data_IF_582137589596
#
_entry.id   IF_582137589596
#
_cell.length_a   1.000
_cell.length_b   1.000
_cell.length_c   1.000
_cell.angle_alpha   90.00
_cell.angle_beta   90.00
_cell.angle_gamma   90.00
#
_symmetry.space_group_name_H-M   'P 1'
#
loop_
_entity.id
_entity.type
_entity.pdbx_description
1 polymer ?
#
# COMPACT_ATOMS: atom_id res chain seq x y z
N UNK A 1 11.94 19.05 -12.55
CA UNK A 1 11.83 19.16 -11.09
C UNK A 1 11.97 20.74 -10.71
N UNK A 2 12.95 22.10 -10.75
CA UNK A 2 13.19 23.11 -10.99
C UNK A 2 12.11 24.18 -11.66
N UNK A 3 11.09 23.40 -12.80
CA UNK A 3 9.80 24.11 -13.35
C UNK A 3 8.47 23.90 -11.97
N UNK A 4 8.44 23.23 -11.20
CA UNK A 4 7.43 23.30 -10.00
C UNK A 4 7.82 23.99 -9.00
N UNK A 5 8.99 24.65 -8.75
CA UNK A 5 9.25 25.33 -7.20
C UNK A 5 9.55 26.46 -8.06
N UNK A 6 9.59 26.69 -9.15
CA UNK A 6 10.06 28.45 -10.08
C UNK A 6 9.11 29.41 -9.53
N UNK A 7 7.99 28.83 -8.99
CA UNK A 7 6.91 29.96 -8.40
C UNK A 7 6.74 30.07 -6.95
N UNK A 8 7.49 29.25 -6.60
CA UNK A 8 7.55 29.50 -4.94
C UNK A 8 8.20 30.50 -4.61
N UNK A 9 8.05 31.38 -3.72
CA UNK A 9 8.60 32.62 -3.15
C UNK A 9 9.20 32.48 -1.87
N UNK A 10 8.97 31.42 -0.61
CA UNK A 10 9.82 31.42 -0.01
C UNK A 10 10.28 30.06 0.28
N UNK A 11 11.91 30.06 1.22
CA UNK A 11 11.87 28.85 1.41
C UNK A 11 11.52 27.73 1.41
N UNK A 12 10.82 28.12 2.89
CA UNK A 12 9.48 27.25 3.34
C UNK A 12 8.69 26.41 1.90
N UNK A 13 8.33 27.31 1.02
CA UNK A 13 7.34 26.52 0.02
C UNK A 13 8.04 25.68 -0.78
N UNK A 14 9.59 26.06 -1.01
CA UNK A 14 10.23 25.04 -2.18
C UNK A 14 10.53 23.95 -1.00
N UNK A 15 10.92 24.18 0.11
CA UNK A 15 11.13 22.90 0.70
C UNK A 15 10.29 21.60 0.87
N UNK A 16 8.73 22.37 0.94
CA UNK A 16 7.25 21.62 1.06
C UNK A 16 7.20 21.05 -0.25
N UNK A 17 7.45 21.99 -1.05
CA UNK A 17 7.21 21.19 -2.88
C UNK A 17 7.51 19.88 -3.34
N UNK A 18 9.26 20.37 -2.53
CA UNK A 18 10.58 19.17 -3.25
C UNK A 18 9.79 17.95 -1.98
N UNK A 19 9.58 17.83 -1.01
CA UNK A 19 9.04 16.96 -0.03
C UNK A 19 8.07 16.48 -0.71
N UNK A 20 6.96 17.11 -1.27
CA UNK A 20 5.54 16.38 -1.69
C UNK A 20 6.10 15.70 -2.91
N UNK A 21 7.24 16.24 -3.89
CA UNK A 21 7.20 15.54 -4.96
C UNK A 21 8.04 14.52 -4.71
N UNK A 22 9.20 14.23 -3.78
CA UNK A 22 10.08 13.37 -3.61
C UNK A 22 9.33 12.21 -2.68
N UNK A 23 8.57 12.32 -1.82
CA UNK A 23 7.46 11.78 -0.66
C UNK A 23 6.36 11.54 -1.58
N UNK A 24 5.23 12.29 -2.47
CA UNK A 24 4.31 12.23 -3.00
C UNK A 24 3.69 13.26 -2.06
N UNK A 25 3.00 13.51 -1.68
CA UNK A 25 1.46 14.24 -1.43
C UNK A 25 0.61 13.41 -0.68
N UNK A 26 0.07 14.13 0.55
CA UNK A 26 -0.81 13.70 1.41
C UNK A 26 -1.87 12.69 0.84
N UNK A 27 -2.16 13.20 -0.17
CA UNK A 27 -2.92 12.48 -1.54
C UNK A 27 -2.87 11.27 -1.76
N UNK A 28 -1.14 11.35 -2.53
CA UNK A 28 -0.89 10.14 -2.82
C UNK A 28 -0.40 9.01 -2.18
N UNK A 29 0.03 9.68 -0.52
CA UNK A 29 -0.18 8.21 0.57
C UNK A 29 -1.18 7.77 0.66
N UNK A 30 -2.48 8.49 0.86
CA UNK A 30 -3.57 8.14 1.04
C UNK A 30 -4.31 7.19 -0.04
N UNK A 31 -3.70 7.64 -1.31
CA UNK A 31 -4.38 6.62 -2.26
C UNK A 31 -3.68 5.24 -2.70
N UNK A 32 -2.08 5.60 -1.76
CA UNK A 32 -1.00 4.44 -1.69
C UNK A 32 -2.05 3.58 -1.09
N UNK A 33 -2.28 4.15 0.43
CA UNK A 33 -2.93 2.85 1.52
C UNK A 33 -4.40 2.30 1.07
N UNK A 34 -5.12 3.69 0.13
CA UNK A 34 -6.40 3.04 -0.34
C UNK A 34 -5.90 1.57 -1.57
N UNK A 35 -5.32 2.10 -2.37
CA UNK A 35 -4.98 0.86 -3.44
C UNK A 35 -4.64 -0.52 -2.72
N UNK A 36 -3.90 -0.36 -2.01
CA UNK A 36 -2.68 -1.44 -0.82
C UNK A 36 -4.06 -2.16 0.04
N UNK A 37 -5.00 -1.24 0.56
CA UNK A 37 -6.25 -1.94 1.43
C UNK A 37 -7.23 -2.61 0.35
N UNK A 38 -7.39 -1.92 -0.95
CA UNK A 38 -8.50 -2.42 -2.07
C UNK A 38 -7.45 -3.82 -2.88
N UNK A 39 -6.21 -3.71 -2.48
CA UNK A 39 -5.58 -4.90 -3.18
C UNK A 39 -5.65 -6.61 -2.08
N UNK A 40 -5.86 -5.62 -0.86
CA UNK A 40 -5.83 -6.57 0.64
C UNK A 40 -6.98 -6.94 0.45
N UNK A 41 -8.51 -6.34 0.23
CA UNK A 41 -9.29 -7.24 0.80
C UNK A 41 -10.13 -7.66 -0.92
N UNK A 42 -9.35 -7.60 -2.29
CA UNK A 42 -9.61 -8.52 -2.97
C UNK A 42 -9.00 -9.64 -3.31
N UNK A 43 -8.11 -10.38 -2.12
CA UNK A 43 -6.71 -10.97 -2.42
C UNK A 43 -8.19 -12.22 -2.08
N UNK A 44 -8.18 -13.41 -3.01
CA UNK A 44 -8.25 -13.93 -3.10
C UNK A 44 -7.55 -15.74 -3.60
N UNK A 45 -7.25 -16.52 -3.48
CA UNK A 45 -6.42 -17.93 -4.07
C UNK A 45 -6.69 -18.25 -5.53
N UNK A 46 -5.84 -18.08 -6.74
CA UNK A 46 -6.44 -18.20 -8.01
C UNK A 46 -6.51 -19.83 -8.41
N UNK A 47 -6.95 -19.74 -8.82
CA UNK A 47 -7.07 -20.93 -9.45
C UNK A 47 -5.80 -22.02 -10.29
N UNK A 48 -5.33 -22.97 -9.85
CA UNK A 48 -4.34 -23.64 -10.59
C UNK A 48 -2.74 -23.25 -9.58
N UNK A 49 -3.13 -21.83 -8.52
CA UNK A 49 -2.32 -21.11 -7.73
C UNK A 49 -2.03 -22.24 -6.38
N UNK A 50 -0.28 -22.20 -6.26
CA UNK A 50 0.14 -23.40 -5.11
C UNK A 50 -0.06 -22.62 -4.04
N UNK A 51 -0.77 -23.13 -2.54
CA UNK A 51 -0.41 -22.56 -1.22
C UNK A 51 0.82 -21.30 -1.22
N UNK A 52 1.58 -21.55 -1.42
CA UNK A 52 3.17 -20.97 -1.67
C UNK A 52 3.25 -19.77 -2.34
N UNK A 53 2.91 -20.03 -3.77
CA UNK A 53 2.42 -18.68 -4.19
C UNK A 53 1.19 -17.66 -3.78
N UNK A 54 0.61 -18.43 -3.33
CA UNK A 54 -0.78 -17.44 -2.55
C UNK A 54 0.17 -17.22 -1.19
N UNK A 55 0.78 -17.56 -0.44
CA UNK A 55 1.53 -16.86 1.15
C UNK A 55 2.59 -15.75 0.37
N UNK A 56 3.26 -15.92 -0.73
CA UNK A 56 4.01 -14.93 -0.86
C UNK A 56 2.92 -13.66 -1.62
N UNK A 57 2.43 -13.68 -2.08
CA UNK A 57 1.38 -12.56 -2.71
C UNK A 57 1.01 -11.92 -1.65
N UNK A 58 0.20 -12.88 -0.41
CA UNK A 58 -0.21 -12.80 0.45
C UNK A 58 0.69 -11.20 1.91
N UNK A 59 1.95 -12.08 1.47
CA UNK A 59 2.58 -11.66 2.30
C UNK A 59 3.16 -9.79 1.68
N UNK A 60 3.53 -10.04 0.62
CA UNK A 60 3.79 -8.74 -0.05
C UNK A 60 2.62 -7.79 0.09
N UNK A 61 1.63 -7.70 -0.10
CA UNK A 61 0.74 -6.74 0.17
C UNK A 61 0.84 -6.51 2.26
N UNK A 62 0.65 -7.37 3.09
CA UNK A 62 0.58 -7.11 4.36
C UNK A 62 1.99 -6.06 4.67
N UNK A 63 3.27 -6.65 3.71
CA UNK A 63 4.42 -5.68 4.34
C UNK A 63 4.18 -4.44 3.49
N UNK A 64 3.47 -4.33 2.60
CA UNK A 64 3.39 -3.07 1.77
C UNK A 64 2.18 -2.19 2.55
N UNK A 65 1.02 -2.76 3.22
CA UNK A 65 0.36 -2.35 4.15
C UNK A 65 1.18 -1.73 5.74
N UNK A 66 2.19 -2.58 5.98
CA UNK A 66 2.75 -2.55 7.21
C UNK A 66 3.42 -1.02 7.15
N UNK A 67 4.34 -1.32 5.60
CA UNK A 67 5.04 0.20 5.14
C UNK A 67 4.79 1.46 5.45
N UNK A 68 3.08 1.39 5.25
CA UNK A 68 2.41 2.38 4.76
C UNK A 68 1.75 2.48 6.70
N UNK A 69 1.67 2.39 7.31
CA UNK A 69 1.75 1.98 8.86
C UNK A 69 0.45 1.85 8.96
N UNK A 70 -0.26 0.69 8.63
CA UNK A 70 -1.39 -0.51 8.48
C UNK A 70 -1.17 -1.18 9.25
N UNK A 71 -0.90 -1.78 10.42
CA UNK A 71 -0.89 -3.20 11.23
C UNK A 71 -2.19 -3.90 11.45
N UNK A 72 -1.49 -5.47 11.05
CA UNK A 72 -3.47 -6.08 11.25
C UNK A 72 -2.77 -6.97 12.58
N UNK A 73 -3.06 -8.09 13.26
CA UNK A 73 -3.02 -8.60 14.31
C UNK A 73 -3.16 -9.85 13.40
N UNK A 74 -2.24 -11.01 14.02
CA UNK A 74 -2.22 -12.54 13.55
C UNK A 74 -3.93 -12.89 13.28
N UNK A 75 -4.49 -12.67 14.05
CA UNK A 75 -6.18 -13.09 13.92
C UNK A 75 -6.64 -13.10 12.80
N UNK A 76 -6.87 -11.36 12.49
CA UNK A 76 -6.95 -10.64 11.33
C UNK A 76 -6.34 -11.24 10.00
N UNK A 77 -4.95 -11.65 10.29
CA UNK A 77 -4.13 -12.50 8.99
C UNK A 77 -4.99 -13.34 8.38
N UNK A 78 -5.41 -14.47 9.87
CA UNK A 78 -5.32 -15.65 9.69
C UNK A 78 -6.83 -15.88 9.25
N UNK A 79 -7.62 -14.98 9.76
CA UNK A 79 -9.07 -14.70 8.76
C UNK A 79 -8.97 -14.31 7.89
N UNK A 80 -8.04 -13.49 7.29
CA UNK A 80 -8.54 -13.15 6.01
C UNK A 80 -8.07 -14.00 4.91
N UNK A 81 -6.92 -15.05 5.16
CA UNK A 81 -6.70 -16.20 4.59
C UNK A 81 -7.54 -17.09 4.54
N UNK A 82 -8.11 -17.49 5.50
CA UNK A 82 -9.54 -18.65 5.63
C UNK A 82 -10.33 -18.21 4.74
N UNK A 83 -10.59 -16.69 4.43
CA UNK A 83 -11.46 -16.27 3.60
C UNK A 83 -11.17 -16.21 2.68
N UNK A 84 -9.96 -16.03 2.11
CA UNK A 84 -9.53 -15.83 0.53
C UNK A 84 -9.38 -16.98 -0.05
N UNK A 85 -8.84 -18.83 0.99
CA UNK A 85 -9.01 -19.78 0.24
C UNK A 85 -10.26 -20.13 -0.17
N UNK A 86 -10.57 -20.78 -1.55
CA UNK A 86 -11.36 -21.97 -1.87
C UNK A 86 -11.80 -22.26 -1.33
N UNK A 87 -13.44 -22.47 -1.22
CA UNK A 87 -14.22 -23.83 -0.35
C UNK A 87 -14.22 -24.97 -1.02
N UNK A 88 -13.41 -25.94 -0.47
CA UNK A 88 -14.05 -27.40 -0.46
C UNK A 88 -15.51 -27.68 -0.90
#
# INVERSE_FOLDING_TARGET
>A
MFSKIKTCATAKEIWEKLTQICEGNDETKENKLTVAQLKYESINMREGETMAEFDERFSAVVIELTSIGKEYSNRELALKVMRALPRE
#
